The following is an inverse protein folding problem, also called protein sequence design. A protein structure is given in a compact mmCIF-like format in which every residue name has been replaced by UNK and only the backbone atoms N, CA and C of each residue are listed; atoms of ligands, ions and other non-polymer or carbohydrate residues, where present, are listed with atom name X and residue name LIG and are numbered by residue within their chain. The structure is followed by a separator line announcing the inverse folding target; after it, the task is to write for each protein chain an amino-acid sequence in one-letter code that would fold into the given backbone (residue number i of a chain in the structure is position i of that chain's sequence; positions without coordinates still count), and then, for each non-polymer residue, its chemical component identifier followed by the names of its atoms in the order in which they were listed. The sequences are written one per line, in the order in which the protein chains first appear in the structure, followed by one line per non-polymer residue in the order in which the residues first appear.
data_IF_672233292699
#
_entry.id   IF_672233292699
#
_cell.length_a   1.000
_cell.length_b   1.000
_cell.length_c   1.000
_cell.angle_alpha   90.00
_cell.angle_beta   90.00
_cell.angle_gamma   90.00
#
_symmetry.space_group_name_H-M   'P 1'
#
loop_
_entity.id
_entity.type
_entity.pdbx_description
1 polymer ?
#
# COMPACT_ATOMS: atom_id res chain seq x y z
N UNK A 1 39.93 -29.51 37.85
CA UNK A 1 39.42 -29.28 36.56
C UNK A 1 37.30 -29.00 36.89
N UNK A 2 37.24 -30.19 37.10
CA UNK A 2 35.53 -30.30 37.65
C UNK A 2 34.57 -29.36 38.19
N UNK A 3 35.66 -28.84 39.41
CA UNK A 3 34.70 -27.77 40.16
C UNK A 3 35.06 -26.65 39.69
N UNK A 4 36.02 -26.61 38.44
CA UNK A 4 36.36 -24.93 37.78
C UNK A 4 35.19 -24.64 36.75
N UNK A 5 34.71 -25.55 36.54
CA UNK A 5 33.94 -25.98 35.41
C UNK A 5 32.09 -25.43 35.86
N UNK A 6 31.74 -25.92 37.04
CA UNK A 6 30.66 -25.94 37.67
C UNK A 6 30.47 -24.44 38.26
N UNK A 7 31.53 -23.78 38.35
CA UNK A 7 31.39 -22.10 39.44
C UNK A 7 31.40 -21.67 37.62
N UNK A 8 32.11 -21.62 37.42
CA UNK A 8 31.84 -20.73 35.15
C UNK A 8 30.73 -20.81 34.68
N UNK A 9 29.96 -21.73 35.28
CA UNK A 9 28.68 -22.24 34.44
C UNK A 9 27.23 -21.77 35.57
N UNK A 10 27.86 -21.38 37.00
CA UNK A 10 26.75 -20.78 37.79
C UNK A 10 26.64 -19.45 37.11
N UNK A 11 27.70 -19.03 36.94
CA UNK A 11 28.20 -17.45 36.97
C UNK A 11 27.53 -17.23 35.60
N UNK A 12 27.88 -17.35 34.76
CA UNK A 12 27.12 -17.60 33.29
C UNK A 12 25.72 -17.51 33.28
N UNK A 13 24.77 -18.48 34.21
CA UNK A 13 23.40 -18.34 34.63
C UNK A 13 23.16 -17.16 34.94
N UNK A 14 23.81 -16.80 36.00
CA UNK A 14 23.42 -15.78 37.10
C UNK A 14 23.47 -13.85 36.00
N UNK A 15 24.58 -14.18 35.00
CA UNK A 15 24.41 -13.11 34.15
C UNK A 15 23.39 -13.06 33.23
N UNK A 16 22.90 -14.21 32.94
CA UNK A 16 21.80 -14.05 31.93
C UNK A 16 20.71 -14.02 32.39
N UNK A 17 20.45 -14.40 33.84
CA UNK A 17 19.11 -13.82 34.20
C UNK A 17 18.99 -12.50 34.61
N UNK A 18 20.08 -11.98 34.93
CA UNK A 18 20.04 -10.51 35.47
C UNK A 18 19.94 -9.83 34.32
N UNK A 19 20.39 -9.85 32.83
CA UNK A 19 20.23 -9.16 31.97
C UNK A 19 18.90 -9.36 31.36
N UNK A 20 18.38 -10.62 31.59
CA UNK A 20 16.47 -10.86 31.24
C UNK A 20 15.74 -9.92 31.97
N UNK A 21 16.13 -9.71 33.30
CA UNK A 21 15.42 -9.13 33.94
C UNK A 21 15.38 -7.59 33.98
N UNK A 22 16.66 -7.43 33.83
CA UNK A 22 16.94 -5.56 33.63
C UNK A 22 16.35 -4.96 32.11
N UNK A 23 15.85 -6.19 31.01
CA UNK A 23 15.27 -5.81 29.92
C UNK A 23 14.21 -5.74 30.20
N UNK A 24 13.31 -6.64 30.95
CA UNK A 24 12.12 -6.77 31.14
C UNK A 24 11.85 -5.74 32.52
N UNK A 25 12.77 -5.35 33.06
CA UNK A 25 11.91 -3.75 33.82
C UNK A 25 11.18 -2.77 32.78
N UNK A 26 10.13 -3.03 32.99
CA UNK A 26 8.98 -2.00 32.03
C UNK A 26 8.98 -0.70 32.68
N UNK A 27 9.37 0.39 32.14
CA UNK A 27 9.19 1.97 32.37
C UNK A 27 7.99 2.00 33.74
N UNK A 28 7.78 2.45 34.89
CA UNK A 28 6.87 2.49 35.26
C UNK A 28 6.06 3.88 34.74
N UNK A 29 4.74 3.36 33.80
CA UNK A 29 3.94 4.27 33.10
C UNK A 29 3.60 5.50 34.39
N UNK A 30 4.19 6.79 34.07
CA UNK A 30 3.53 8.03 34.38
C UNK A 30 2.49 8.13 33.84
N UNK A 31 1.61 8.34 35.12
CA UNK A 31 -0.19 8.53 34.66
C UNK A 31 0.28 9.89 33.91
N UNK A 32 -0.31 9.86 32.48
CA UNK A 32 -0.39 11.70 32.36
C UNK A 32 -1.59 11.97 33.04
N UNK A 33 -1.53 13.47 33.27
CA UNK A 33 -2.42 14.04 34.14
C UNK A 33 -3.87 14.30 33.10
N UNK A 34 -4.87 13.35 33.62
CA UNK A 34 -5.89 13.99 33.31
C UNK A 34 -6.25 15.33 32.84
N UNK A 35 -6.30 15.77 31.61
CA UNK A 35 -6.92 16.83 30.79
C UNK A 35 -8.17 17.38 31.31
N UNK A 36 -8.93 17.78 32.05
CA UNK A 36 -9.73 17.94 32.56
C UNK A 36 -10.62 18.68 31.21
N UNK A 37 -11.21 18.79 30.40
CA UNK A 37 -11.82 19.18 29.52
C UNK A 37 -13.27 19.54 29.78
N UNK A 38 -12.33 20.94 30.09
CA UNK A 38 -13.44 21.94 30.22
C UNK A 38 -14.52 22.26 29.13
N UNK A 39 -15.78 22.61 29.61
CA UNK A 39 -16.91 22.83 28.77
C UNK A 39 -16.36 23.12 27.18
N UNK A 40 -16.61 22.60 26.57
CA UNK A 40 -16.30 23.01 24.88
C UNK A 40 -17.48 23.76 24.37
N UNK A 41 -16.98 24.95 24.61
CA UNK A 41 -17.72 26.06 23.88
C UNK A 41 -17.90 26.38 22.51
N UNK A 42 -19.41 25.92 22.22
CA UNK A 42 -19.35 26.23 20.14
C UNK A 42 -18.89 26.82 19.79
N UNK A 43 -17.79 26.72 18.79
CA UNK A 43 -17.68 27.83 17.75
C UNK A 43 -18.30 27.27 16.87
N UNK A 44 -18.99 28.05 16.06
CA UNK A 44 -19.41 28.24 15.27
C UNK A 44 -18.89 27.23 14.15
N UNK A 45 -19.59 26.64 13.49
CA UNK A 45 -19.54 25.41 12.65
C UNK A 45 -18.90 25.72 11.75
N UNK A 46 -17.16 26.09 10.74
CA UNK A 46 -16.99 26.74 9.82
C UNK A 46 -17.32 25.61 8.52
N UNK A 47 -17.88 26.37 7.53
CA UNK A 47 -18.60 25.48 6.46
C UNK A 47 -17.84 24.36 5.95
N UNK A 48 -17.75 23.04 5.85
CA UNK A 48 -17.06 21.81 5.56
C UNK A 48 -16.70 22.10 4.12
N UNK A 49 -15.71 21.95 3.67
CA UNK A 49 -15.39 22.46 2.40
C UNK A 49 -15.87 21.38 1.70
N UNK A 50 -17.01 21.88 0.91
CA UNK A 50 -17.71 20.92 -0.11
C UNK A 50 -16.37 19.95 -0.60
N UNK A 51 -17.53 18.95 -1.27
CA UNK A 51 -16.97 17.74 -1.84
C UNK A 51 -15.88 18.41 -3.27
N UNK A 52 -14.31 17.88 -2.96
CA UNK A 52 -13.40 18.58 -3.99
C UNK A 52 -13.57 17.50 -4.90
N UNK A 53 -14.62 18.50 -6.30
CA UNK A 53 -14.60 17.46 -7.56
C UNK A 53 -13.43 17.54 -8.26
N UNK A 54 -12.82 16.33 -8.37
CA UNK A 54 -11.69 16.15 -9.46
C UNK A 54 -12.42 16.52 -10.96
N UNK A 55 -11.31 17.31 -11.54
CA UNK A 55 -11.11 17.75 -12.80
C UNK A 55 -11.89 16.64 -13.69
N UNK A 56 -13.44 17.34 -13.82
CA UNK A 56 -14.01 16.13 -14.98
C UNK A 56 -12.73 15.91 -16.60
N UNK A 57 -12.61 14.73 -16.36
CA UNK A 57 -11.94 14.42 -17.68
C UNK A 57 -10.50 13.93 -17.63
N UNK A 58 -9.87 13.14 -16.72
CA UNK A 58 -8.59 12.29 -16.65
C UNK A 58 -9.06 10.92 -17.68
N UNK A 59 -10.07 10.55 -17.99
CA UNK A 59 -10.04 9.23 -18.75
C UNK A 59 -10.50 9.78 -20.02
N UNK A 60 -9.57 9.16 -20.96
CA UNK A 60 -10.09 9.64 -22.41
C UNK A 60 -11.60 9.32 -22.68
N UNK A 61 -12.32 10.08 -23.60
CA UNK A 61 -13.93 10.10 -23.63
C UNK A 61 -14.23 9.00 -24.61
N UNK A 62 -13.38 7.88 -24.90
CA UNK A 62 -13.37 6.70 -25.34
C UNK A 62 -12.78 5.60 -24.61
N UNK A 63 -12.78 5.65 -23.35
CA UNK A 63 -13.00 4.97 -22.26
C UNK A 63 -13.68 4.25 -21.71
N UNK A 64 -14.09 2.78 -21.69
CA UNK A 64 -15.33 2.39 -21.28
C UNK A 64 -15.19 2.10 -19.66
N UNK A 65 -16.38 2.30 -19.00
CA UNK A 65 -16.17 2.42 -17.72
C UNK A 65 -16.02 0.78 -17.25
N UNK A 66 -15.13 1.22 -16.13
CA UNK A 66 -14.68 -0.29 -15.68
C UNK A 66 -15.68 -1.40 -15.45
N UNK A 67 -16.81 -1.74 -15.35
CA UNK A 67 -18.04 -2.47 -15.41
C UNK A 67 -17.99 -3.64 -16.74
N UNK A 68 -17.89 -2.32 -17.61
CA UNK A 68 -17.79 -2.95 -19.11
C UNK A 68 -16.54 -3.72 -19.35
N UNK A 69 -15.67 -3.11 -18.83
CA UNK A 69 -14.41 -3.61 -19.29
C UNK A 69 -14.07 -4.67 -18.50
N UNK A 70 -14.84 -5.38 -17.86
CA UNK A 70 -14.47 -6.26 -17.18
C UNK A 70 -15.91 -7.30 -17.46
N UNK A 71 -16.76 -7.27 -17.85
CA UNK A 71 -17.89 -8.17 -18.60
C UNK A 71 -16.95 -7.97 -19.61
N UNK A 72 -16.07 -7.56 -20.34
CA UNK A 72 -15.63 -7.30 -22.16
C UNK A 72 -14.36 -9.13 -21.84
N UNK A 73 -13.90 -8.59 -20.30
CA UNK A 73 -12.71 -9.41 -20.01
C UNK A 73 -13.58 -10.91 -19.81
N UNK A 74 -14.54 -11.39 -19.24
CA UNK A 74 -15.14 -12.62 -19.10
C UNK A 74 -15.68 -13.16 -20.42
N UNK A 75 -15.79 -12.07 -21.34
CA UNK A 75 -16.08 -12.79 -22.60
C UNK A 75 -14.67 -12.44 -23.80
N UNK A 76 -13.69 -12.11 -22.74
CA UNK A 76 -12.79 -12.45 -23.93
C UNK A 76 -12.16 -13.79 -24.43
N UNK A 77 -12.84 -13.62 -25.81
CA UNK A 77 -12.06 -14.93 -26.58
C UNK A 77 -9.99 -14.66 -27.36
N UNK A 78 -10.11 -13.12 -26.60
CA UNK A 78 -8.67 -13.02 -27.59
C UNK A 78 -9.02 -11.75 -28.42
N UNK A 79 -9.69 -11.61 -28.56
CA UNK A 79 -10.02 -10.00 -29.12
C UNK A 79 -9.46 -8.81 -29.22
N UNK A 80 -9.57 -7.64 -29.88
CA UNK A 80 -8.82 -6.28 -29.57
C UNK A 80 -8.69 -6.07 -28.21
N UNK A 81 -6.91 -5.36 -27.83
CA UNK A 81 -6.40 -5.29 -26.75
C UNK A 81 -6.92 -4.00 -26.19
N UNK A 82 -7.68 -4.56 -24.37
CA UNK A 82 -7.64 -3.34 -23.85
C UNK A 82 -6.52 -2.66 -23.82
N UNK A 83 -6.32 -1.02 -23.89
CA UNK A 83 -4.61 -0.53 -23.65
C UNK A 83 -4.80 -0.19 -22.84
N UNK A 84 -3.85 -1.06 -22.40
CA UNK A 84 -3.22 -1.32 -20.58
C UNK A 84 -1.77 -0.41 -20.69
N UNK A 85 -1.63 0.04 -21.57
CA UNK A 85 0.45 0.52 -21.82
C UNK A 85 0.97 -0.75 -22.13
N UNK A 86 1.70 -0.15 -23.27
CA UNK A 86 2.77 -0.88 -23.59
C UNK A 86 3.66 -2.08 -23.12
N UNK A 87 4.16 -0.98 -21.75
CA UNK A 87 4.93 -1.68 -20.87
C UNK A 87 4.23 -2.64 -19.52
N UNK A 88 3.08 -2.56 -19.67
CA UNK A 88 2.15 -3.41 -18.68
C UNK A 88 1.75 -4.59 -19.52
N UNK A 89 1.31 -4.16 -20.75
CA UNK A 89 1.22 -5.60 -21.76
C UNK A 89 2.28 -6.56 -21.95
N UNK A 90 3.42 -6.18 -22.37
CA UNK A 90 4.83 -6.70 -22.00
C UNK A 90 5.48 -7.63 -20.95
N UNK A 91 4.90 -7.16 -20.14
CA UNK A 91 4.76 -7.89 -18.73
C UNK A 91 3.93 -8.80 -18.24
N UNK A 92 2.65 -8.46 -18.98
CA UNK A 92 1.58 -9.53 -18.50
C UNK A 92 1.72 -10.52 -19.36
N UNK A 93 2.04 -10.35 -20.61
CA UNK A 93 2.60 -11.54 -21.40
C UNK A 93 3.19 -12.42 -21.70
N UNK A 94 4.86 -11.86 -20.62
CA UNK A 94 5.69 -12.34 -20.13
C UNK A 94 5.40 -13.14 -18.72
N UNK A 95 4.83 -12.70 -17.93
CA UNK A 95 3.69 -13.53 -17.28
C UNK A 95 3.39 -14.89 -17.39
N UNK A 96 2.60 -14.61 -18.51
CA UNK A 96 1.47 -15.48 -19.38
C UNK A 96 2.06 -16.83 -19.84
N UNK A 97 3.08 -16.06 -20.57
CA UNK A 97 4.37 -17.15 -20.73
C UNK A 97 5.13 -18.34 -20.43
N UNK A 98 5.43 -17.31 -18.94
CA UNK A 98 6.08 -18.13 -17.86
C UNK A 98 5.52 -19.05 -17.37
N UNK A 99 4.17 -18.80 -17.05
CA UNK A 99 2.79 -19.38 -16.38
C UNK A 99 2.49 -20.08 -17.20
N UNK A 100 2.17 -20.16 -18.35
CA UNK A 100 1.25 -21.17 -18.97
C UNK A 100 -0.46 -20.30 -19.01
N UNK A 101 -1.10 -20.78 -20.15
CA UNK A 101 -2.30 -19.65 -19.86
C UNK A 101 -3.24 -20.39 -18.90
N UNK A 102 -3.44 -21.14 -18.54
CA UNK A 102 -4.20 -22.21 -17.22
C UNK A 102 -4.06 -21.11 -16.00
N UNK A 103 -2.57 -20.95 -15.63
CA UNK A 103 -2.02 -20.97 -14.64
C UNK A 103 -2.60 -19.31 -14.76
N UNK A 104 -1.87 -18.92 -15.50
CA UNK A 104 -2.01 -17.38 -15.57
C UNK A 104 -3.84 -16.61 -15.36
N UNK A 105 -4.38 -17.47 -16.35
CA UNK A 105 -5.92 -17.42 -15.65
C UNK A 105 -6.47 -17.61 -14.56
N UNK A 106 -5.74 -18.18 -13.97
CA UNK A 106 -6.32 -17.97 -12.54
C UNK A 106 -5.42 -17.32 -11.95
N UNK A 107 -4.43 -16.78 -12.06
CA UNK A 107 -3.65 -15.67 -11.66
C UNK A 107 -5.02 -14.08 -11.39
N UNK A 108 -5.45 -14.28 -12.78
CA UNK A 108 -6.01 -12.96 -13.31
C UNK A 108 -7.65 -13.01 -12.95
N UNK A 109 -8.30 -14.64 -12.50
CA UNK A 109 -9.57 -13.97 -11.77
C UNK A 109 -9.00 -14.07 -10.07
N UNK A 110 -8.05 -14.35 -9.45
CA UNK A 110 -8.04 -13.61 -8.27
C UNK A 110 -7.66 -11.90 -8.67
N UNK A 111 -7.19 -11.49 -9.37
CA UNK A 111 -6.64 -10.17 -9.27
C UNK A 111 -8.14 -9.35 -9.74
N UNK A 112 -9.08 -9.96 -10.58
CA UNK A 112 -10.51 -8.98 -10.96
C UNK A 112 -11.32 -9.52 -9.28
N UNK A 113 -11.46 -10.58 -8.90
CA UNK A 113 -12.01 -10.96 -7.76
C UNK A 113 -11.69 -10.01 -6.92
N UNK A 114 -10.22 -9.75 -6.57
CA UNK A 114 -9.97 -8.69 -5.76
C UNK A 114 -10.11 -7.66 -5.76
N UNK A 115 -9.87 -6.85 -6.71
CA UNK A 115 -9.24 -5.58 -7.10
C UNK A 115 -10.56 -4.77 -6.58
N UNK A 116 -12.05 -5.06 -6.55
CA UNK A 116 -13.14 -4.80 -6.06
C UNK A 116 -13.86 -5.55 -5.58
N UNK A 117 -14.80 -4.97 -5.13
CA UNK A 117 -15.33 -3.59 -3.93
C UNK A 117 -14.34 -3.41 -3.43
N UNK A 118 -13.35 -2.30 -3.13
CA UNK A 118 -12.28 -1.82 -2.08
C UNK A 118 -12.85 -1.97 -0.80
N UNK A 119 -12.29 -2.46 0.19
CA UNK A 119 -12.37 -2.53 1.57
C UNK A 119 -13.32 -3.88 2.22
N UNK A 120 -14.06 -4.77 0.97
CA UNK A 120 -14.16 -5.86 1.83
C UNK A 120 -13.25 -7.20 1.69
N UNK A 121 -13.63 -7.51 2.91
CA UNK A 121 -13.11 -9.05 3.37
C UNK A 121 -13.00 -10.14 2.18
N UNK A 122 -13.84 -10.42 1.45
CA UNK A 122 -13.43 -11.20 0.35
C UNK A 122 -12.44 -11.30 -0.76
N UNK A 123 -12.85 -9.85 -0.56
CA UNK A 123 -11.78 -9.04 -1.86
C UNK A 123 -10.35 -8.86 -1.78
N UNK A 124 -10.22 -8.98 -0.50
CA UNK A 124 -8.96 -8.48 0.63
C UNK A 124 -8.25 -10.12 0.26
N UNK A 125 -8.90 -10.98 0.82
CA UNK A 125 -8.33 -12.57 0.74
C UNK A 125 -7.96 -12.89 -0.57
N UNK A 126 -9.26 -12.30 -1.84
CA UNK A 126 -7.92 -12.59 -3.17
C UNK A 126 -6.98 -12.15 -3.34
N UNK A 127 -7.00 -10.88 -3.07
CA UNK A 127 -5.36 -10.49 -3.27
C UNK A 127 -4.41 -10.99 -2.66
N UNK A 128 -4.70 -11.26 -1.25
CA UNK A 128 -4.08 -12.08 -0.51
C UNK A 128 -3.45 -13.73 -1.32
N UNK A 129 -4.72 -14.11 -1.48
CA UNK A 129 -4.30 -15.33 -2.87
C UNK A 129 -3.36 -15.47 -3.56
N UNK A 130 -3.43 -14.13 -4.36
CA UNK A 130 -2.41 -13.91 -5.33
C UNK A 130 -1.31 -13.69 -4.85
N UNK A 131 -0.69 -12.99 -4.07
CA UNK A 131 0.05 -12.66 -3.38
C UNK A 131 1.10 -13.93 -2.79
N UNK A 132 0.27 -15.17 -2.48
CA UNK A 132 0.59 -16.11 -2.15
C UNK A 132 0.92 -17.04 -3.32
N UNK A 133 0.03 -17.14 -3.96
CA UNK A 133 0.43 -18.20 -4.90
C UNK A 133 1.33 -18.28 -6.32
N UNK A 134 0.82 -16.57 -6.42
CA UNK A 134 1.56 -15.76 -8.07
C UNK A 134 2.38 -15.13 -7.05
N UNK A 135 3.41 -14.89 -6.78
CA UNK A 135 4.22 -14.06 -6.16
C UNK A 135 5.28 -13.41 -6.51
N UNK A 136 6.10 -13.79 -7.89
CA UNK A 136 6.68 -13.71 -8.72
C UNK A 136 6.19 -13.46 -10.12
N UNK A 137 5.64 -12.20 -10.23
CA UNK A 137 4.47 -11.76 -10.80
C UNK A 137 4.20 -10.26 -11.32
N UNK A 138 4.49 -9.70 -11.74
CA UNK A 138 3.78 -7.94 -12.42
C UNK A 138 2.56 -7.88 -11.25
N UNK A 139 1.67 -8.59 -11.86
CA UNK A 139 0.31 -8.50 -10.94
C UNK A 139 0.80 -9.00 -9.63
N UNK A 140 1.37 -9.42 -8.66
CA UNK A 140 1.59 -9.32 -7.52
C UNK A 140 2.29 -8.17 -6.98
N UNK A 141 2.78 -6.81 -8.20
CA UNK A 141 3.04 -5.50 -7.48
C UNK A 141 2.24 -4.97 -7.46
N UNK A 142 1.08 -5.27 -8.33
CA UNK A 142 -0.62 -4.13 -8.70
C UNK A 142 -1.33 -4.78 -6.78
N UNK A 143 -1.35 -6.45 -6.93
CA UNK A 143 -1.83 -6.63 -5.76
C UNK A 143 -1.60 -6.04 -4.75
N UNK A 144 -0.17 -5.90 -4.19
CA UNK A 144 0.52 -5.30 -3.14
C UNK A 144 -0.35 -4.21 -2.78
N UNK A 145 -0.01 -3.36 -3.70
CA UNK A 145 -0.33 -1.62 -3.84
C UNK A 145 -1.63 -2.21 -3.88
N UNK A 146 -2.85 -2.41 -4.33
CA UNK A 146 -4.60 -2.32 -4.09
C UNK A 146 -4.63 -2.94 -2.67
N UNK A 147 -4.07 -4.06 -2.26
CA UNK A 147 -4.63 -4.56 -0.58
C UNK A 147 -4.19 -2.99 0.28
N UNK A 148 -3.22 -2.52 -0.04
CA UNK A 148 -2.72 -1.27 1.07
C UNK A 148 -3.91 -0.57 0.69
N UNK A 149 -4.60 -0.58 -0.17
CA UNK A 149 -6.00 0.33 -0.74
C UNK A 149 -7.12 -0.03 -0.23
N UNK A 150 -7.45 -1.60 0.23
CA UNK A 150 -8.38 -2.40 0.92
C UNK A 150 -8.41 -2.06 1.89
N UNK A 151 -6.99 -2.26 2.91
CA UNK A 151 -7.08 -2.11 4.43
C UNK A 151 -7.39 -0.67 4.47
N UNK A 152 -7.10 0.16 4.12
CA UNK A 152 -7.24 1.43 4.61
C UNK A 152 -8.94 1.89 4.36
N UNK A 153 -9.87 1.21 3.54
CA UNK A 153 -10.79 1.18 3.30
C UNK A 153 -12.25 0.47 3.89
N UNK A 154 -10.93 -0.79 4.70
CA UNK A 154 -11.46 -1.91 5.25
C UNK A 154 -12.46 -1.25 6.48
N UNK A 155 -13.98 -1.38 6.42
CA UNK A 155 -14.60 -1.17 8.16
C UNK A 155 -14.90 -1.60 8.68
N UNK A 156 -14.40 -3.02 8.90
CA UNK A 156 -14.04 -3.91 9.90
C UNK A 156 -13.18 -3.49 10.81
N UNK A 157 -11.94 -3.21 10.55
CA UNK A 157 -10.86 -2.59 11.10
C UNK A 157 -10.74 -1.62 12.15
N UNK A 158 -9.94 -1.01 13.38
CA UNK A 158 -9.98 -0.24 13.93
C UNK A 158 -8.54 0.67 12.72
N UNK A 159 -8.64 2.22 13.14
CA UNK A 159 -8.16 3.06 12.03
C UNK A 159 -6.43 2.57 12.23
N UNK A 160 -6.25 2.28 13.19
CA UNK A 160 -4.72 2.08 13.73
C UNK A 160 -4.51 1.00 12.36
N UNK A 161 -5.07 -0.50 12.86
CA UNK A 161 -4.80 -1.38 12.11
C UNK A 161 -4.92 -1.17 11.12
N UNK A 162 -5.73 -0.32 10.32
CA UNK A 162 -5.97 -0.36 8.75
C UNK A 162 -4.45 0.02 8.16
N UNK A 163 -4.09 1.28 8.94
CA UNK A 163 -2.86 1.70 8.40
C UNK A 163 -1.79 0.96 8.45
N UNK A 164 -1.43 0.18 9.81
CA UNK A 164 -0.38 -0.59 9.60
C UNK A 164 -0.34 -1.60 8.71
N UNK A 165 -1.45 -2.58 8.60
CA UNK A 165 -1.20 -3.39 7.39
C UNK A 165 -1.43 -2.43 6.23
N UNK A 166 -1.83 -1.44 5.50
CA UNK A 166 -2.06 -0.99 4.51
C UNK A 166 -0.53 -0.61 4.02
N UNK A 167 0.43 0.03 5.29
CA UNK A 167 1.90 0.26 5.14
C UNK A 167 2.56 -0.65 4.98
N UNK A 168 2.61 -2.03 5.63
CA UNK A 168 3.07 -3.19 5.13
C UNK A 168 3.01 -3.23 3.92
N UNK A 169 1.81 -3.75 3.49
CA UNK A 169 1.28 -3.72 1.84
C UNK A 169 2.13 -3.04 0.76
N UNK A 170 2.07 -1.26 1.25
CA UNK A 170 2.37 -0.82 0.26
C UNK A 170 4.02 -0.76 0.30
N UNK A 171 4.78 -0.78 1.34
CA UNK A 171 6.60 -1.26 1.54
C UNK A 171 6.50 -2.61 1.00
N UNK A 172 5.66 -3.48 0.66
CA UNK A 172 5.79 -5.07 0.01
C UNK A 172 5.81 -4.41 -1.27
N UNK A 173 4.92 -3.38 -1.76
CA UNK A 173 4.78 -3.06 -3.37
C UNK A 173 6.36 -2.44 -3.59
N UNK A 174 7.02 -1.23 -2.87
CA UNK A 174 7.79 -0.58 -2.79
C UNK A 174 9.33 -1.62 -3.15
N UNK A 175 9.64 -2.69 -1.93
CA UNK A 175 10.56 -3.06 -1.97
C UNK A 175 10.74 -4.61 -2.79
N UNK A 176 9.85 -5.12 -2.64
CA UNK A 176 9.81 -6.54 -3.37
C UNK A 176 9.75 -6.19 -4.66
N UNK A 177 8.01 -5.60 -5.07
CA UNK A 177 7.81 -5.34 -6.74
C UNK A 177 8.00 -4.19 -7.37
N UNK A 178 9.20 -3.18 -6.54
CA UNK A 178 9.68 -1.98 -7.00
C UNK A 178 9.50 -1.94 -8.49
N UNK A 179 9.64 -2.13 -9.68
CA UNK A 179 9.81 -2.74 -10.85
C UNK A 179 8.56 -2.88 -11.74
N UNK A 180 7.57 -3.38 -10.55
CA UNK A 180 6.41 -4.01 -11.46
C UNK A 180 5.80 -2.48 -11.57
N UNK A 181 4.51 -2.46 -12.74
CA UNK A 181 4.05 -1.70 -13.44
C UNK A 181 2.49 -2.18 -13.32
N UNK A 182 1.12 -1.03 -13.01
CA UNK A 182 -0.13 -1.60 -13.36
C UNK A 182 -0.51 -0.63 -14.64
N UNK A 183 -1.82 -1.23 -14.76
CA UNK A 183 -2.58 -0.83 -16.06
C UNK A 183 -2.52 0.54 -16.00
N UNK A 184 -2.40 1.19 -17.28
CA UNK A 184 -1.84 2.23 -17.77
C UNK A 184 -0.32 2.34 -17.57
N UNK A 185 0.47 1.57 -17.56
CA UNK A 185 1.85 1.93 -17.03
C UNK A 185 1.90 2.79 -15.75
N UNK A 186 0.88 2.55 -14.59
CA UNK A 186 1.45 3.18 -13.14
C UNK A 186 2.41 2.59 -12.58
N UNK A 187 3.39 2.84 -12.07
CA UNK A 187 4.54 2.40 -11.52
C UNK A 187 4.05 2.22 -10.10
N UNK A 188 4.27 0.46 -9.69
CA UNK A 188 3.88 0.43 -8.49
C UNK A 188 4.47 1.09 -7.61
N UNK A 189 6.02 1.06 -7.23
CA UNK A 189 6.53 1.99 -6.24
C UNK A 189 6.26 3.53 -6.28
N UNK A 190 6.24 4.25 -7.27
CA UNK A 190 5.79 5.50 -7.28
C UNK A 190 3.98 5.53 -6.72
N UNK A 191 3.38 4.79 -7.02
CA UNK A 191 2.09 4.93 -6.46
C UNK A 191 1.66 4.47 -4.95
N UNK A 192 3.04 3.31 -4.68
CA UNK A 192 2.52 3.31 -3.00
C UNK A 192 3.32 3.81 -2.23
N UNK A 193 4.10 5.13 -2.83
CA UNK A 193 4.82 6.10 -2.06
C UNK A 193 3.84 7.40 -1.96
N UNK A 194 3.56 7.46 -3.27
CA UNK A 194 2.24 8.59 -2.71
C UNK A 194 1.20 8.11 -1.86
N UNK A 195 0.73 7.00 -1.96
CA UNK A 195 -0.36 6.30 -0.94
C UNK A 195 -0.23 6.26 0.87
N UNK A 196 1.43 5.96 0.72
CA UNK A 196 2.14 6.23 2.00
C UNK A 196 2.19 7.27 2.75
N UNK A 197 2.08 8.14 1.71
CA UNK A 197 2.50 9.79 2.35
C UNK A 197 1.00 10.39 2.41
N UNK A 198 0.16 10.34 1.34
CA UNK A 198 -1.47 10.22 1.12
C UNK A 198 -2.24 10.02 2.75
N UNK A 199 -1.89 8.56 2.85
CA UNK A 199 -3.29 7.81 3.87
C UNK A 199 -1.90 8.06 5.32
N UNK A 200 -1.07 7.65 5.58
CA UNK A 200 0.00 7.49 6.32
C UNK A 200 0.72 8.57 7.04
N UNK A 201 1.64 8.94 6.58
CA UNK A 201 2.79 9.42 7.14
C UNK A 201 2.52 10.51 7.25
N UNK A 202 2.18 12.02 6.32
CA UNK A 202 1.59 13.13 6.74
C UNK A 202 0.98 13.25 7.83
N UNK A 203 -0.01 12.22 8.34
CA UNK A 203 -0.79 12.15 9.77
C UNK A 203 -0.14 11.75 11.26
N UNK A 204 1.21 10.67 10.70
CA UNK A 204 2.03 10.15 11.71
C UNK A 204 3.39 10.49 11.82
N UNK A 205 4.48 10.71 10.34
CA UNK A 205 5.42 11.48 10.44
C UNK A 205 5.84 12.44 9.21
N UNK A 206 5.56 13.52 9.46
CA UNK A 206 5.41 13.95 8.23
C UNK A 206 7.00 14.58 7.79
N UNK A 207 8.06 14.62 8.72
CA UNK A 207 9.57 14.04 8.16
C UNK A 207 9.47 12.85 7.23
N UNK A 208 9.06 11.88 7.36
CA UNK A 208 9.04 11.01 6.52
C UNK A 208 8.03 11.26 5.55
N UNK A 209 7.10 11.80 5.06
CA UNK A 209 6.20 12.06 4.47
C UNK A 209 7.05 13.35 3.36
N UNK A 210 7.67 13.88 3.93
CA UNK A 210 8.39 15.19 3.44
C UNK A 210 9.89 13.97 2.68
N UNK A 211 10.43 13.51 2.93
CA UNK A 211 11.88 12.47 2.39
C UNK A 211 11.05 11.94 1.25
N UNK A 212 9.99 10.91 1.40
CA UNK A 212 9.34 10.20 0.26
C UNK A 212 8.62 10.99 -1.06
N UNK A 213 8.17 12.22 -0.37
CA UNK A 213 8.18 13.17 -1.86
C UNK A 213 8.58 13.92 -2.15
N UNK A 214 9.76 14.10 -1.51
CA UNK A 214 11.64 14.78 -2.30
C UNK A 214 11.89 13.80 -3.60
N UNK A 215 11.72 12.78 -2.63
CA UNK A 215 12.18 11.69 -3.45
C UNK A 215 11.24 10.98 -4.89
N UNK A 216 10.14 11.47 -5.02
CA UNK A 216 9.31 11.04 -5.85
C UNK A 216 9.44 12.53 -6.85
N UNK A 217 9.53 13.49 -6.40
CA UNK A 217 9.69 14.60 -7.57
C UNK A 217 11.10 14.69 -7.96
N UNK A 218 12.64 14.00 -7.59
CA UNK A 218 13.49 13.88 -8.15
C UNK A 218 13.57 12.51 -8.80
N UNK A 219 13.06 11.81 -8.43
CA UNK A 219 12.99 10.55 -9.06
C UNK A 219 12.14 9.64 -10.17
N UNK A 220 10.78 10.25 -10.15
CA UNK A 220 9.61 9.33 -10.87
C UNK A 220 8.92 10.50 -11.65
N UNK A 221 10.11 11.08 -12.46
CA UNK A 221 9.56 11.97 -12.91
C UNK A 221 9.51 11.32 -15.13
N UNK A 222 7.75 12.18 -15.15
CA UNK A 222 7.80 11.53 -16.64
C UNK A 222 7.13 10.07 -15.78
N UNK A 223 6.79 9.84 -15.21
CA UNK A 223 5.99 8.56 -14.40
C UNK A 223 4.29 9.02 -14.18
N UNK A 224 3.39 8.23 -14.93
CA UNK A 224 1.91 8.78 -14.55
C UNK A 224 1.42 7.83 -13.31
N UNK A 225 0.51 8.46 -12.61
CA UNK A 225 -0.78 7.57 -11.71
C UNK A 225 -1.50 7.20 -13.06
N UNK A 226 -2.50 6.33 -12.53
CA UNK A 226 -3.57 5.11 -13.46
C UNK A 226 -4.42 6.47 -13.67
N UNK A 227 -4.29 7.72 -13.30
CA UNK A 227 -5.57 8.83 -13.93
C UNK A 227 -4.11 9.37 -15.10
N UNK A 228 -3.14 9.03 -15.71
CA UNK A 228 -2.44 9.94 -16.41
C UNK A 228 -1.73 11.16 -15.46
N UNK A 229 -1.59 11.71 -14.16
CA UNK A 229 -0.98 12.80 -13.78
C UNK A 229 0.48 12.02 -13.53
N UNK A 230 1.58 13.20 -13.84
CA UNK A 230 2.44 13.26 -13.56
C UNK A 230 2.96 13.06 -11.84
N UNK A 231 3.09 12.03 -12.06
CA UNK A 231 4.04 11.48 -10.19
C UNK A 231 4.36 12.70 -9.56
N UNK A 232 5.19 12.87 -10.21
CA UNK A 232 6.68 14.28 -9.74
C UNK A 232 6.07 15.65 -9.48
N UNK A 233 5.20 16.14 -9.87
CA UNK A 233 3.97 16.85 -10.07
C UNK A 233 2.91 16.87 -9.12
N UNK A 234 2.41 16.01 -9.18
CA UNK A 234 1.45 15.34 -7.54
C UNK A 234 2.78 15.99 -6.39
N UNK A 235 3.67 15.62 -6.45
CA UNK A 235 4.82 15.46 -5.37
C UNK A 235 5.22 16.83 -5.23
N UNK A 236 5.67 18.04 -6.08
CA UNK A 236 5.85 18.95 -5.62
C UNK A 236 4.94 19.91 -5.38
N UNK A 237 3.39 19.49 -5.90
CA UNK A 237 2.46 20.09 -5.51
C UNK A 237 2.12 19.95 -3.98
N UNK A 238 2.08 18.84 -3.48
CA UNK A 238 1.90 18.04 -1.61
C UNK A 238 3.11 18.99 -0.86
N UNK A 239 4.41 19.04 -1.58
CA UNK A 239 5.55 19.71 -0.55
C UNK A 239 5.44 20.79 -0.40
N UNK A 240 4.55 21.35 -1.57
CA UNK A 240 4.54 22.94 -1.40
C UNK A 240 3.41 23.20 -0.42
N UNK A 241 2.32 22.42 -0.20
CA UNK A 241 1.28 22.72 0.97
C UNK A 241 1.49 22.25 2.78
N UNK A 242 3.16 21.63 2.59
CA UNK A 242 3.58 21.35 3.73
C UNK A 242 4.48 22.65 4.48
N UNK A 243 4.53 23.50 3.59
CA UNK A 243 5.15 24.22 3.95
C UNK A 243 4.62 25.14 4.89
#
# INVERSE_FOLDING_TARGET
MRALIAVVALTLGAVIVFVVLALSGGEPHTALPSLDAGPLGAEPDAPRPGPRRLPPNLLRPDTPPDEEREVAFEQYDGGPPINFGEAFEKKWYADRERLGLERHREMEKLWWAGRRPRGETASIEKLEELLRDYPDTNRAGCAAYELGQHYMRSRALPLEERRRKAEAAWRLAMDRYRDGICEYNAPVAGSAKLALVSWIYRHTDPGLARNLLEDLAKNHAGETDHLGQEISKIAERLLSEMR
#
